data_IF_314846647800
#
_entry.id   IF_314846647800
#
_cell.length_a   1.000
_cell.length_b   1.000
_cell.length_c   1.000
_cell.angle_alpha   90.00
_cell.angle_beta   90.00
_cell.angle_gamma   90.00
#
_symmetry.space_group_name_H-M   'P 1'
#
loop_
_entity.id
_entity.type
_entity.pdbx_description
1 polymer ?
#
# COMPACT_ATOMS: atom_id res chain seq x y z
N UNK A 1 -3.13 -7.16 13.87
CA UNK A 1 -2.07 -8.18 13.60
C UNK A 1 -1.49 -9.80 13.45
N UNK A 2 -2.29 -10.35 14.81
CA UNK A 2 -2.04 -11.50 15.26
C UNK A 2 -2.98 -12.22 14.20
N UNK A 3 -4.18 -12.01 13.50
CA UNK A 3 -5.10 -12.63 12.35
C UNK A 3 -4.04 -12.78 10.96
N UNK A 4 -3.84 -12.00 10.53
CA UNK A 4 -2.45 -11.37 9.63
C UNK A 4 -1.61 -12.70 9.70
N UNK A 5 -0.91 -12.43 10.72
CA UNK A 5 0.35 -13.18 10.94
C UNK A 5 -0.32 -14.65 10.61
N UNK A 6 -1.13 -15.17 11.13
CA UNK A 6 -1.65 -16.66 11.29
C UNK A 6 -2.37 -17.21 9.67
N UNK A 7 -2.39 -16.15 9.16
CA UNK A 7 -2.90 -16.23 7.21
C UNK A 7 -1.58 -16.61 6.69
N UNK A 8 -0.51 -16.07 6.65
CA UNK A 8 0.35 -16.08 6.18
C UNK A 8 0.67 -15.88 4.91
N UNK A 9 0.34 -15.05 4.86
CA UNK A 9 -0.02 -14.06 2.60
C UNK A 9 1.51 -13.88 2.31
N UNK A 10 1.66 -13.70 1.50
CA UNK A 10 3.27 -13.01 1.11
C UNK A 10 2.83 -11.74 0.89
N UNK A 11 1.57 -11.21 0.11
CA UNK A 11 1.68 -9.83 0.17
C UNK A 11 0.16 -9.50 0.89
N UNK A 12 0.25 -8.58 1.65
CA UNK A 12 -0.86 -7.98 2.32
C UNK A 12 -1.19 -6.46 2.66
N UNK A 13 -2.23 -5.93 1.47
CA UNK A 13 -2.66 -4.54 1.33
C UNK A 13 -3.72 -4.38 2.35
N UNK A 14 -3.55 -3.13 3.43
CA UNK A 14 -4.47 -2.57 4.38
C UNK A 14 -5.35 -1.36 3.55
N UNK A 15 -6.57 -1.00 3.56
CA UNK A 15 -6.76 0.39 3.33
C UNK A 15 -7.45 1.06 4.47
N UNK A 16 -7.75 2.22 4.56
CA UNK A 16 -8.59 2.85 5.51
C UNK A 16 -7.63 2.61 6.90
N UNK A 17 -6.59 2.59 6.56
CA UNK A 17 -5.63 2.46 8.05
C UNK A 17 -6.36 3.47 9.12
N UNK A 18 -6.53 4.87 8.72
CA UNK A 18 -6.70 5.66 9.56
C UNK A 18 -5.86 6.58 10.30
N UNK A 19 -4.12 5.65 10.23
CA UNK A 19 -3.47 6.27 10.75
C UNK A 19 -2.74 7.24 10.72
N UNK A 20 -2.12 8.75 11.54
CA UNK A 20 -1.68 9.78 11.00
C UNK A 20 0.19 9.53 10.76
N UNK A 21 0.59 9.57 9.66
CA UNK A 21 2.10 9.73 9.38
C UNK A 21 3.08 9.64 10.56
N UNK A 22 2.83 10.82 11.32
CA UNK A 22 3.50 10.47 12.79
C UNK A 22 3.21 9.24 13.71
N UNK A 23 2.33 8.32 13.32
CA UNK A 23 2.22 7.57 14.30
C UNK A 23 2.63 5.83 13.58
N UNK A 24 3.27 6.02 12.45
CA UNK A 24 3.41 4.87 11.64
C UNK A 24 4.47 4.01 11.54
N UNK A 25 5.24 4.17 13.17
CA UNK A 25 5.66 3.19 14.39
C UNK A 25 4.81 2.11 14.61
N UNK A 26 3.47 2.33 14.55
CA UNK A 26 2.27 1.49 15.12
C UNK A 26 2.08 0.64 14.24
N UNK A 27 2.36 0.67 12.78
CA UNK A 27 2.36 -0.07 11.45
C UNK A 27 3.59 -1.32 11.38
N UNK A 28 4.92 -0.85 11.90
CA UNK A 28 5.82 -2.25 11.97
C UNK A 28 5.67 -3.60 12.33
N UNK A 29 5.18 -4.51 11.68
CA UNK A 29 5.33 -5.51 11.72
C UNK A 29 6.37 -6.22 11.26
N UNK A 30 7.33 -6.97 11.74
CA UNK A 30 8.49 -7.36 10.98
C UNK A 30 8.04 -8.84 10.62
N UNK A 31 7.36 -9.37 11.50
CA UNK A 31 6.89 -11.05 10.79
C UNK A 31 5.58 -10.99 9.84
N UNK A 32 5.24 -9.53 9.01
CA UNK A 32 4.82 -9.59 8.04
C UNK A 32 5.60 -8.93 6.76
N UNK A 33 6.73 -8.82 7.28
CA UNK A 33 7.93 -8.45 5.88
C UNK A 33 8.12 -6.76 5.89
N UNK A 34 8.67 -6.38 4.85
CA UNK A 34 9.00 -5.26 4.35
C UNK A 34 8.00 -4.20 4.72
N UNK A 35 7.40 -3.24 4.97
CA UNK A 35 6.45 -2.20 5.75
C UNK A 35 6.79 -0.89 4.31
N UNK A 36 5.62 -0.62 3.55
CA UNK A 36 5.29 0.40 2.79
C UNK A 36 3.96 0.76 3.64
N UNK A 37 4.56 2.33 4.00
CA UNK A 37 3.36 2.82 4.32
C UNK A 37 3.01 4.43 2.93
N UNK A 38 1.77 4.71 2.64
CA UNK A 38 1.06 5.82 2.22
C UNK A 38 0.17 6.57 3.33
N UNK A 39 0.46 7.73 4.27
CA UNK A 39 -0.55 7.73 4.93
C UNK A 39 -0.42 9.52 5.36
N UNK A 40 -1.77 9.99 5.64
CA UNK A 40 -2.41 11.79 5.67
C UNK A 40 -1.74 11.90 6.90
N UNK A 41 -1.35 13.05 6.78
CA UNK A 41 -1.15 13.93 8.58
C UNK A 41 -2.12 14.09 9.07
N UNK A 42 -3.80 13.55 8.49
CA UNK A 42 -5.13 13.44 9.11
C UNK A 42 -5.24 12.53 9.79
N UNK A 43 -5.88 11.67 10.84
CA UNK A 43 -6.79 10.22 10.99
C UNK A 43 -8.22 9.83 9.56
N UNK A 44 -7.55 10.49 8.33
CA UNK A 44 -8.56 10.41 7.03
C UNK A 44 -7.78 9.59 6.11
N UNK A 45 -7.42 8.33 5.56
CA UNK A 45 -7.28 7.36 4.53
C UNK A 45 -5.92 6.38 5.07
N UNK A 46 -5.39 6.24 4.10
CA UNK A 46 -4.07 5.42 4.59
C UNK A 46 -4.13 3.95 3.98
N UNK A 47 -3.41 3.54 3.50
CA UNK A 47 -2.86 2.47 2.80
C UNK A 47 -1.60 2.38 3.07
N UNK A 48 -1.18 0.73 3.60
CA UNK A 48 -0.56 -0.18 3.87
C UNK A 48 -0.05 -1.43 3.22
N UNK A 49 1.29 -1.53 2.46
CA UNK A 49 1.56 -2.79 2.07
C UNK A 49 2.63 -3.61 2.84
N UNK A 50 2.27 -4.82 3.39
CA UNK A 50 3.30 -5.65 3.23
C UNK A 50 4.21 -6.66 2.71
N UNK A 51 5.29 -7.05 2.19
CA UNK A 51 5.89 -7.48 1.42
C UNK A 51 6.77 -8.65 2.56
N UNK A 52 6.53 -10.05 1.67
CA UNK A 52 7.32 -10.86 2.59
C UNK A 52 8.78 -10.95 2.36
N UNK A 53 9.80 -10.81 2.98
CA UNK A 53 11.10 -10.28 2.78
C UNK A 53 11.70 -11.02 2.07
N UNK A 54 11.64 -12.20 1.58
CA UNK A 54 11.83 -13.19 0.61
C UNK A 54 11.78 -12.37 -1.17
N UNK A 55 10.28 -11.81 -0.85
CA UNK A 55 10.16 -11.16 -2.48
C UNK A 55 10.67 -9.92 -2.73
N UNK A 56 11.85 -9.52 -3.54
CA UNK A 56 12.30 -8.66 -3.86
C UNK A 56 11.15 -7.42 -4.46
N UNK A 57 10.98 -6.00 -3.51
CA UNK A 57 10.35 -4.99 -3.42
C UNK A 57 10.85 -3.93 -3.02
N UNK A 58 10.83 -3.03 -4.44
CA UNK A 58 10.67 -1.40 -4.52
C UNK A 58 9.84 -0.70 -4.75
N UNK A 59 9.60 0.64 -4.23
CA UNK A 59 8.82 1.81 -4.48
C UNK A 59 8.75 2.45 -5.47
N UNK A 60 7.80 2.07 -6.86
CA UNK A 60 8.60 2.90 -7.63
C UNK A 60 7.91 4.49 -8.25
N UNK A 61 6.68 4.46 -7.69
CA UNK A 61 6.20 5.54 -7.86
C UNK A 61 4.66 5.95 -6.92
N UNK A 62 4.47 7.47 -6.61
CA UNK A 62 3.57 7.60 -5.20
C UNK A 62 3.44 8.94 -6.06
N UNK A 63 1.93 8.84 -6.32
CA UNK A 63 1.08 10.40 -6.38
C UNK A 63 1.18 11.34 -5.60
N UNK A 64 1.33 13.01 -5.71
CA UNK A 64 1.16 14.11 -4.75
C UNK A 64 -0.08 13.41 -3.61
N UNK A 65 -1.21 13.17 -3.97
CA UNK A 65 -2.29 12.89 -3.19
C UNK A 65 -2.43 11.96 -2.41
N UNK A 66 -1.65 10.85 -2.58
CA UNK A 66 -1.10 9.40 -1.94
C UNK A 66 -2.28 8.72 -2.30
N UNK A 67 -3.16 8.60 -3.37
CA UNK A 67 -3.98 7.61 -3.81
C UNK A 67 -3.63 6.86 -4.99
N UNK A 68 -2.63 6.59 -5.27
CA UNK A 68 -1.79 5.69 -6.24
C UNK A 68 -0.32 5.54 -5.89
N UNK A 69 -0.29 4.35 -5.65
CA UNK A 69 1.36 3.99 -5.34
C UNK A 69 1.29 2.53 -5.57
N UNK A 70 2.69 2.63 -6.44
CA UNK A 70 3.12 1.50 -7.33
C UNK A 70 4.60 0.47 -6.96
N UNK A 71 4.72 -0.60 -6.63
CA UNK A 71 5.42 -1.31 -6.05
C UNK A 71 5.93 -2.20 -6.92
N UNK A 72 6.88 -2.44 -7.42
CA UNK A 72 7.26 -3.33 -8.00
C UNK A 72 8.18 -4.41 -7.28
N UNK A 73 7.59 -5.34 -7.40
CA UNK A 73 8.11 -6.95 -7.30
C UNK A 73 8.52 -8.01 -7.92
N UNK A 74 9.84 -8.29 -7.47
CA UNK A 74 10.28 -9.47 -8.09
C UNK A 74 10.41 -10.94 -7.08
N UNK A 75 8.94 -11.97 -7.86
CA UNK A 75 9.68 -13.14 -7.01
C UNK A 75 9.42 -14.42 -8.65
N UNK A 76 11.27 -15.52 -8.25
CA UNK A 76 11.09 -16.44 -9.16
C UNK A 76 11.02 -16.12 -10.40
N UNK A 77 12.13 -14.73 -10.88
CA UNK A 77 12.09 -14.24 -11.91
C UNK A 77 11.31 -13.44 -12.81
N UNK A 78 9.95 -13.50 -12.41
CA UNK A 78 8.78 -13.29 -12.76
C UNK A 78 8.56 -11.71 -11.82
N UNK A 79 9.00 -10.13 -13.05
CA UNK A 79 8.80 -8.91 -12.32
C UNK A 79 7.46 -8.70 -12.41
N UNK A 80 6.36 -8.34 -11.73
CA UNK A 80 5.25 -7.94 -11.19
C UNK A 80 4.71 -6.41 -10.95
N UNK A 81 4.26 -5.79 -11.62
CA UNK A 81 3.37 -4.31 -10.75
C UNK A 81 2.41 -4.29 -9.83
N UNK A 82 2.75 -3.92 -9.04
CA UNK A 82 1.88 -3.67 -7.69
C UNK A 82 1.37 -2.45 -7.83
N UNK A 83 0.20 -2.52 -7.91
CA UNK A 83 -0.48 -0.63 -8.05
C UNK A 83 -1.73 -0.56 -6.69
N UNK A 84 -1.50 -0.69 -5.67
CA UNK A 84 -2.38 0.20 -4.42
C UNK A 84 -2.86 1.36 -5.27
N UNK A 85 -4.14 0.86 -5.11
CA UNK A 85 -5.34 2.54 -5.29
C UNK A 85 -6.12 2.79 -4.52
N UNK A 86 -6.36 3.82 -3.82
CA UNK A 86 -7.61 3.99 -2.77
C UNK A 86 -7.92 5.23 -3.62
N UNK A 87 -9.17 4.83 -4.26
CA UNK A 87 -10.55 5.75 -4.97
C UNK A 87 -11.70 6.63 -3.23
N UNK A 88 -11.72 7.67 -3.37
CA UNK A 88 -12.72 8.18 -2.37
C UNK A 88 -13.88 7.86 -2.81
N UNK A 89 -14.86 7.84 -1.52
CA UNK A 89 -16.26 7.32 -1.52
C UNK A 89 -17.47 8.55 -2.81
N UNK A 90 -16.74 9.52 -2.72
CA UNK A 90 -17.02 10.92 -3.57
C UNK A 90 -16.13 11.02 -4.56
N UNK A 91 -16.54 11.46 -5.92
CA UNK A 91 -16.06 11.36 -7.16
C UNK A 91 -15.18 10.56 -7.51
N UNK A 92 -15.18 9.30 -7.81
CA UNK A 92 -14.55 8.09 -8.16
C UNK A 92 -14.71 8.04 -9.42
N UNK A 93 -15.99 8.70 -10.56
CA UNK A 93 -15.54 8.83 -11.48
C UNK A 93 -14.55 9.55 -12.16
N UNK A 94 -13.91 10.92 -11.68
CA UNK A 94 -12.87 12.02 -11.62
C UNK A 94 -11.53 11.31 -11.31
N UNK A 95 -11.97 10.37 -10.58
CA UNK A 95 -10.93 9.42 -10.13
C UNK A 95 -10.12 8.43 -11.68
N UNK A 96 -11.23 7.85 -12.03
CA UNK A 96 -11.12 6.50 -12.66
C UNK A 96 -10.77 7.86 -14.42
N UNK A 97 -11.11 8.89 -14.71
CA UNK A 97 -11.19 10.01 -15.85
C UNK A 97 -9.83 10.17 -15.51
N UNK A 98 -9.18 10.53 -14.75
CA UNK A 98 -7.86 11.09 -14.54
C UNK A 98 -6.63 10.42 -14.70
N UNK A 99 -7.18 8.37 -14.22
CA UNK A 99 -6.42 7.31 -14.70
C UNK A 99 -6.34 6.83 -15.72
N UNK A 100 -7.69 7.52 -16.47
CA UNK A 100 -7.32 6.83 -17.97
C UNK A 100 -6.89 7.98 -18.99
N UNK A 101 -7.29 9.04 -18.62
CA UNK A 101 -6.80 10.50 -19.09
C UNK A 101 -5.26 10.75 -18.96
N UNK A 102 -4.72 10.51 -20.07
CA UNK A 102 -2.76 10.49 -19.94
C UNK A 102 -2.82 12.12 -20.60
#
# INVERSE_FOLDING_TARGET
>A
FHRLEKLKYDIVCLQEVHIKKQYEYLLKQPKLGKLFTTLAQSKKRGVVLYIRDTISAEQIYTDDDRKIWMVEIMDNNIKTLLIAIYALNDNQEDFYRKLHMK
#
